data_IF_050106316206
#
_entry.id   IF_050106316206
#
_cell.length_a   1.000
_cell.length_b   1.000
_cell.length_c   1.000
_cell.angle_alpha   90.00
_cell.angle_beta   90.00
_cell.angle_gamma   90.00
#
_symmetry.space_group_name_H-M   'P 1'
#
loop_
_entity.id
_entity.type
_entity.pdbx_description
1 polymer ?
#
# COMPACT_ATOMS: atom_id res chain seq x y z
N UNK A 1 -10.30 14.17 3.28
CA UNK A 1 -8.90 13.74 3.77
C UNK A 1 -8.60 12.38 4.33
N UNK A 2 -7.51 11.56 4.28
CA UNK A 2 -7.34 10.39 5.04
C UNK A 2 -7.72 9.91 6.66
N UNK A 3 -8.04 11.06 7.06
CA UNK A 3 -7.79 10.98 8.97
C UNK A 3 -8.18 9.97 9.38
N UNK A 4 -9.09 9.06 9.23
CA UNK A 4 -9.29 7.76 9.99
C UNK A 4 -8.80 6.32 9.11
N UNK A 5 -7.68 6.97 8.16
CA UNK A 5 -7.38 5.48 7.53
C UNK A 5 -6.15 4.67 8.24
N UNK A 6 -5.84 3.74 8.00
CA UNK A 6 -4.73 3.09 8.59
C UNK A 6 -3.44 3.49 8.30
N UNK A 7 -3.13 4.35 7.29
CA UNK A 7 -2.35 4.90 7.08
C UNK A 7 -1.84 6.29 8.15
N UNK A 8 -3.18 6.87 8.43
CA UNK A 8 -2.54 7.95 9.07
C UNK A 8 -2.41 7.95 10.76
N UNK A 9 -2.62 5.99 11.15
CA UNK A 9 -2.70 6.11 12.21
C UNK A 9 -1.18 5.62 12.67
N UNK A 10 -0.02 5.61 11.91
CA UNK A 10 1.42 4.83 11.50
C UNK A 10 1.75 6.49 10.26
N UNK A 11 1.70 6.91 10.30
CA UNK A 11 2.09 8.18 9.26
C UNK A 11 1.43 9.58 9.55
N UNK A 12 2.06 10.51 10.10
CA UNK A 12 1.96 11.89 10.19
C UNK A 12 1.42 12.58 8.51
N UNK A 13 2.19 12.53 7.70
CA UNK A 13 2.59 12.80 6.51
C UNK A 13 1.86 12.15 5.05
N UNK A 14 1.29 12.60 4.30
CA UNK A 14 0.43 12.18 3.28
C UNK A 14 1.08 11.63 2.03
N UNK A 15 2.16 11.20 2.48
CA UNK A 15 3.47 10.55 1.27
C UNK A 15 3.14 9.16 0.81
N UNK A 16 1.93 8.29 1.10
CA UNK A 16 1.59 7.37 1.29
C UNK A 16 2.04 6.94 0.03
N UNK A 17 1.61 7.76 -1.86
CA UNK A 17 1.48 7.69 -2.90
C UNK A 17 3.38 7.33 -3.76
N UNK A 18 3.44 8.46 -3.21
CA UNK A 18 5.51 8.43 -3.22
C UNK A 18 5.91 7.15 -2.77
N UNK A 19 5.51 6.38 -1.64
CA UNK A 19 6.23 5.39 -0.50
C UNK A 19 5.49 3.91 -1.97
N UNK A 20 4.44 4.33 -2.23
CA UNK A 20 3.54 3.22 -3.02
C UNK A 20 4.47 3.40 -4.44
N UNK A 21 4.98 4.10 -4.85
CA UNK A 21 5.69 3.66 -6.23
C UNK A 21 6.90 3.69 -6.11
N UNK A 22 7.27 4.09 -4.84
CA UNK A 22 9.02 2.93 -4.57
C UNK A 22 8.72 1.60 -4.28
N UNK A 23 7.80 1.34 -3.94
CA UNK A 23 7.52 -0.17 -3.74
C UNK A 23 6.91 -0.81 -4.60
N UNK A 24 6.03 -0.52 -5.75
CA UNK A 24 5.49 -0.82 -6.98
C UNK A 24 6.87 -0.35 -7.75
N UNK A 25 7.64 -0.03 -7.85
CA UNK A 25 8.79 0.12 -8.75
C UNK A 25 8.26 0.81 -9.96
N UNK A 26 7.83 2.06 -9.55
CA UNK A 26 6.57 2.81 -11.00
C UNK A 26 6.76 4.26 -10.86
N UNK A 27 6.71 4.99 -11.57
CA UNK A 27 6.12 6.58 -10.90
C UNK A 27 5.29 6.79 -10.55
N UNK A 28 5.44 7.70 -9.72
CA UNK A 28 4.59 8.44 -9.43
C UNK A 28 3.79 8.98 -9.89
N UNK A 29 3.92 9.31 -11.27
CA UNK A 29 3.25 10.15 -12.09
C UNK A 29 1.72 9.14 -12.85
N UNK A 30 2.52 7.96 -12.98
CA UNK A 30 1.84 7.22 -13.42
C UNK A 30 0.60 6.19 -12.41
N UNK A 31 1.11 7.11 -10.97
CA UNK A 31 -0.07 6.20 -9.79
C UNK A 31 -1.23 7.61 -10.20
N UNK A 32 -2.48 7.01 -9.72
CA UNK A 32 -3.79 7.99 -9.28
C UNK A 32 -3.13 9.02 -8.29
N UNK A 33 -3.59 9.98 -8.88
CA UNK A 33 -3.49 11.28 -8.34
C UNK A 33 -4.50 11.59 -6.72
N UNK A 34 -5.79 10.91 -7.18
CA UNK A 34 -6.68 11.01 -6.34
C UNK A 34 -6.86 10.14 -4.68
N UNK A 35 -5.75 10.73 -4.00
CA UNK A 35 -5.48 9.83 -3.07
C UNK A 35 -7.02 9.01 -2.09
N UNK A 36 -8.08 9.65 -2.24
CA UNK A 36 -9.06 8.55 -1.88
C UNK A 36 -9.66 8.07 -2.52
N UNK A 37 -8.96 7.73 -3.71
CA UNK A 37 -9.46 6.79 -5.01
C UNK A 37 -8.07 5.69 -5.20
N UNK A 38 -6.97 6.03 -4.93
CA UNK A 38 -5.92 5.27 -4.78
C UNK A 38 -5.81 4.79 -3.21
N UNK A 39 -6.49 5.30 -2.17
CA UNK A 39 -6.86 4.38 -0.98
C UNK A 39 -8.01 3.50 -0.67
N UNK A 40 -8.51 3.72 -1.72
CA UNK A 40 -9.81 2.88 -1.83
C UNK A 40 -9.29 1.27 -2.88
N UNK A 41 -8.60 1.60 -3.83
CA UNK A 41 -8.07 0.65 -4.60
C UNK A 41 -6.90 -0.25 -3.84
N UNK A 42 -6.00 0.26 -2.88
CA UNK A 42 -5.44 -0.28 -1.63
C UNK A 42 -6.14 -1.07 -0.74
N UNK A 43 -7.23 -0.80 -0.31
CA UNK A 43 -8.32 -1.70 0.55
C UNK A 43 -8.96 -2.64 -0.17
N UNK A 44 -8.82 -2.46 -1.35
CA UNK A 44 -9.73 -3.65 -1.93
C UNK A 44 -8.64 -4.38 -2.56
N UNK A 45 -7.33 -4.22 -2.97
CA UNK A 45 -6.25 -5.52 -3.55
C UNK A 45 -5.14 -5.62 -2.37
N UNK A 46 -5.65 -4.88 -1.24
CA UNK A 46 -4.29 -5.43 -0.22
C UNK A 46 -5.70 -5.75 1.00
N UNK A 47 -5.29 -7.18 1.82
CA UNK A 47 -6.02 -7.38 3.12
C UNK A 47 -5.61 -6.36 4.35
N UNK A 48 -6.43 -6.21 5.16
CA UNK A 48 -6.64 -5.15 6.26
C UNK A 48 -4.84 -5.38 7.21
N UNK A 49 -4.25 -6.57 7.03
CA UNK A 49 -3.17 -7.27 7.18
C UNK A 49 -2.20 -6.40 6.67
N UNK A 50 -1.84 -6.76 4.86
CA UNK A 50 -0.79 -6.26 4.53
C UNK A 50 -1.33 -4.78 4.55
N UNK A 51 -2.29 -3.78 4.06
CA UNK A 51 -2.34 -2.52 4.30
C UNK A 51 -1.60 -1.94 5.45
N UNK A 52 -1.82 -2.75 6.59
CA UNK A 52 -1.36 -2.38 8.05
C UNK A 52 0.33 -2.44 7.82
N UNK A 53 0.88 -3.70 6.78
CA UNK A 53 1.77 -3.70 7.02
C UNK A 53 2.84 -2.83 6.46
N UNK A 54 1.88 -2.69 5.35
CA UNK A 54 2.60 -1.30 4.79
C UNK A 54 2.89 0.12 4.74
N UNK A 55 1.58 0.35 5.73
CA UNK A 55 1.64 1.42 6.76
C UNK A 55 2.56 1.89 7.62
N UNK A 56 3.05 0.75 7.98
CA UNK A 56 3.99 0.30 9.45
C UNK A 56 5.43 0.59 8.68
N UNK A 57 5.79 -0.10 7.75
CA UNK A 57 7.20 -0.17 7.25
C UNK A 57 7.42 0.81 6.37
N UNK A 58 6.47 1.79 6.01
CA UNK A 58 6.38 3.11 5.08
C UNK A 58 7.15 3.56 6.08
N UNK A 59 6.17 4.41 7.75
CA UNK A 59 6.80 4.73 8.76
C UNK A 59 8.31 4.15 9.26
N UNK A 60 8.47 3.53 8.64
CA UNK A 60 9.90 2.94 9.29
C UNK A 60 9.60 2.01 10.81
N UNK A 61 8.86 2.03 11.01
CA UNK A 61 8.91 1.55 12.48
C UNK A 61 9.72 -0.04 12.37
N UNK A 62 10.10 0.06 13.48
CA UNK A 62 11.37 -1.76 13.64
C UNK A 62 10.22 -2.94 13.82
N UNK A 63 10.92 -3.79 12.84
CA UNK A 63 10.56 -4.83 12.23
C UNK A 63 9.93 -5.68 13.94
N UNK A 64 11.14 -5.21 14.68
CA UNK A 64 10.44 -6.33 16.04
C UNK A 64 8.82 -5.94 16.39
N UNK A 65 8.78 -4.38 16.47
CA UNK A 65 7.69 -3.77 16.98
C UNK A 65 6.60 -4.30 16.17
N UNK A 66 6.87 -4.57 14.44
CA UNK A 66 5.74 -4.82 13.92
C UNK A 66 5.17 -6.57 13.98
N UNK A 67 6.39 -7.03 14.19
CA UNK A 67 6.46 -8.59 14.76
C UNK A 67 5.26 -8.93 15.34
N UNK A 68 5.67 -8.16 17.22
CA UNK A 68 4.61 -7.91 18.16
C UNK A 68 3.02 -7.54 17.99
N UNK A 69 3.11 -6.39 17.52
CA UNK A 69 1.79 -6.07 16.32
C UNK A 69 0.96 -6.91 16.08
N UNK A 70 1.42 -7.64 15.23
CA UNK A 70 0.74 -8.83 14.19
C UNK A 70 0.79 -10.00 14.97
N UNK A 71 1.58 -10.04 16.41
CA UNK A 71 2.06 -11.69 16.92
C UNK A 71 2.25 -12.71 16.03
N UNK A 72 3.44 -12.32 14.80
CA UNK A 72 3.98 -12.67 14.09
C UNK A 72 5.66 -13.12 14.07
N UNK A 73 5.85 -14.74 13.89
CA UNK A 73 7.06 -15.14 14.33
C UNK A 73 7.87 -14.62 13.07
N UNK A 74 9.18 -14.64 13.44
CA UNK A 74 9.68 -14.28 12.21
C UNK A 74 9.92 -14.60 10.65
N UNK A 75 9.53 -16.25 10.85
CA UNK A 75 9.18 -16.39 9.33
C UNK A 75 7.99 -16.04 8.77
N UNK A 76 6.86 -16.24 9.53
CA UNK A 76 5.62 -15.52 9.09
C UNK A 76 5.69 -14.41 8.68
N UNK A 77 6.32 -13.36 9.55
CA UNK A 77 6.33 -11.99 9.29
C UNK A 77 7.01 -11.54 7.81
N UNK A 78 8.59 -12.27 7.64
CA UNK A 78 8.96 -12.28 6.48
C UNK A 78 8.21 -12.44 5.50
N UNK A 79 7.36 -13.95 5.39
CA UNK A 79 5.99 -14.53 4.43
C UNK A 79 5.17 -13.49 3.96
N UNK A 80 4.80 -12.42 5.27
CA UNK A 80 3.75 -11.50 4.53
C UNK A 80 4.48 -10.42 4.02
N UNK A 81 5.56 -10.01 4.52
CA UNK A 81 6.16 -8.70 3.97
C UNK A 81 6.55 -9.41 2.27
N UNK A 82 7.28 -10.26 2.13
CA UNK A 82 7.27 -10.79 0.81
C UNK A 82 6.24 -10.82 0.37
N UNK A 83 5.60 -11.75 0.40
CA UNK A 83 3.86 -11.49 -0.08
C UNK A 83 3.21 -10.13 -0.49
N UNK A 84 3.17 -9.31 0.55
CA UNK A 84 3.31 -7.79 -0.05
C UNK A 84 3.74 -7.24 -1.03
N UNK A 85 5.40 -7.26 -1.15
CA UNK A 85 5.89 -6.88 -2.05
C UNK A 85 5.72 -7.31 -3.39
N UNK A 86 5.64 -8.57 -3.61
CA UNK A 86 5.14 -9.90 -4.64
C UNK A 86 3.94 -9.24 -5.27
N UNK A 87 2.97 -8.94 -4.37
CA UNK A 87 1.55 -8.57 -4.97
C UNK A 87 1.49 -7.00 -5.64
N UNK A 88 2.71 -6.14 -4.92
CA UNK A 88 2.58 -4.44 -5.28
C UNK A 88 3.18 -4.69 -6.78
N UNK A 89 4.33 -5.48 -6.82
CA UNK A 89 5.33 -5.68 -7.57
C UNK A 89 4.68 -6.59 -9.24
N UNK A 90 3.26 -7.12 -8.85
CA UNK A 90 2.47 -7.99 -10.00
C UNK A 90 2.04 -6.78 -11.09
N UNK A 91 2.01 -7.30 -12.44
CA UNK A 91 1.43 -6.61 -13.11
C UNK A 91 -0.03 -5.82 -12.78
N UNK A 92 -1.16 -6.66 -12.58
CA UNK A 92 -2.51 -6.83 -12.16
C UNK A 92 -2.29 -5.75 -10.97
N UNK A 93 -1.53 -5.92 -10.12
CA UNK A 93 -1.76 -4.53 -9.43
C UNK A 93 -1.79 -3.31 -9.49
N UNK A 94 -0.61 -3.25 -9.95
CA UNK A 94 0.80 -1.95 -10.92
C UNK A 94 -0.69 -1.61 -11.88
N UNK A 95 -1.42 -2.52 -12.47
CA UNK A 95 -2.67 -1.77 -13.63
C UNK A 95 -3.57 -1.06 -12.64
N UNK A 96 -3.86 -1.67 -11.92
CA UNK A 96 -5.31 -1.45 -11.01
C UNK A 96 -4.65 0.13 -10.17
N UNK A 97 -3.69 0.55 -10.02
CA UNK A 97 -2.71 1.41 -9.35
C UNK A 97 -2.42 2.71 -10.86
N UNK A 98 -2.91 2.30 -11.73
CA UNK A 98 -2.66 3.43 -12.89
C UNK A 98 -3.77 4.68 -13.38
N UNK A 99 -3.42 5.42 -12.92
CA UNK A 99 -4.36 6.51 -13.45
C UNK A 99 -5.17 6.37 -14.77
N UNK A 100 -4.25 6.01 -15.65
CA UNK A 100 -4.74 5.45 -17.03
C UNK A 100 -5.57 4.37 -17.15
N UNK A 101 -5.77 3.41 -15.95
CA UNK A 101 -6.66 2.38 -16.01
C UNK A 101 -8.13 2.86 -15.31
N UNK A 102 -8.38 4.01 -14.57
CA UNK A 102 -9.05 4.45 -14.26
C UNK A 102 -9.77 5.35 -15.55
N UNK A 103 -9.90 5.79 -16.23
CA UNK A 103 -10.26 6.69 -16.99
C UNK A 103 -11.14 5.45 -17.96
N UNK A 104 -10.67 4.18 -17.91
CA UNK A 104 -11.10 3.87 -18.79
C UNK A 104 -12.67 3.01 -18.84
N UNK A 105 -13.00 3.25 -17.40
CA UNK A 105 -14.19 2.91 -16.51
C UNK A 105 -15.39 4.00 -17.30
N UNK A 106 -15.37 5.44 -17.32
CA UNK A 106 -16.10 6.38 -17.40
C UNK A 106 -16.65 6.43 -18.80
N UNK A 107 -16.03 5.89 -19.83
CA UNK A 107 -16.90 5.36 -21.40
C UNK A 107 -17.47 4.40 -21.58
N UNK A 108 -18.61 4.16 -20.87
CA UNK A 108 -19.73 3.55 -21.27
C UNK A 108 -20.82 3.69 -20.84
#
# INVERSE_FOLDING_TARGET
MLENSVWRQYNKENNFREKLSQFCSMSSEDIVSDDKVLYGILKAKLTKKELKLFAMDSANIAEDEMKKEFSLDDEKFAQAKFNLYKKLKQDKTRLSFKESTLQKDEEY
#
